data_IF_719023291460
#
_entry.id   IF_719023291460
#
_cell.length_a   1.000
_cell.length_b   1.000
_cell.length_c   1.000
_cell.angle_alpha   90.00
_cell.angle_beta   90.00
_cell.angle_gamma   90.00
#
_symmetry.space_group_name_H-M   'P 1'
#
loop_
_entity.id
_entity.type
_entity.pdbx_description
1 polymer ?
#
# COMPACT_ATOMS: atom_id res chain seq x y z
N UNK A 1 14.21 21.47 -8.77
CA UNK A 1 13.85 22.17 -8.31
C UNK A 1 14.05 21.92 -6.65
N UNK A 2 14.07 23.22 -5.47
CA UNK A 2 14.41 22.78 -4.11
C UNK A 2 13.13 22.90 -3.68
N UNK A 3 12.75 22.20 -2.70
CA UNK A 3 11.53 21.94 -2.36
C UNK A 3 11.63 22.74 -0.53
N UNK A 4 10.88 24.17 -0.36
CA UNK A 4 11.04 24.31 0.87
C UNK A 4 11.37 24.12 2.06
N UNK A 5 12.00 24.54 3.01
CA UNK A 5 12.56 23.60 4.49
C UNK A 5 11.35 23.34 4.99
N UNK A 6 11.00 21.71 5.48
CA UNK A 6 9.66 21.53 6.18
C UNK A 6 8.48 20.67 5.36
N UNK A 7 8.27 21.27 4.07
CA UNK A 7 7.55 20.54 3.19
C UNK A 7 7.47 19.46 2.87
N UNK A 8 6.24 19.24 2.81
CA UNK A 8 5.47 17.82 3.15
C UNK A 8 5.36 16.79 1.33
N UNK A 9 6.33 16.06 0.83
CA UNK A 9 6.01 15.51 -0.59
C UNK A 9 5.37 14.36 -0.56
N UNK A 10 3.94 14.70 -1.26
CA UNK A 10 3.12 13.27 -1.31
C UNK A 10 4.00 12.48 -2.66
N UNK A 11 3.91 10.77 -2.29
CA UNK A 11 4.43 10.20 -3.64
C UNK A 11 3.26 9.54 -3.89
N UNK A 12 3.88 9.73 -5.45
CA UNK A 12 2.82 8.64 -6.91
C UNK A 12 3.14 7.76 -6.53
N UNK A 13 2.07 6.38 -7.30
CA UNK A 13 2.95 5.14 -7.48
C UNK A 13 3.62 4.85 -8.18
N UNK A 14 3.84 5.76 -9.44
CA UNK A 14 4.90 4.98 -10.17
C UNK A 14 6.43 5.32 -9.67
N UNK A 15 6.34 6.80 -8.55
CA UNK A 15 7.92 6.87 -7.26
C UNK A 15 8.31 5.54 -7.24
N UNK A 16 7.54 5.19 -6.31
CA UNK A 16 7.65 3.94 -5.40
C UNK A 16 7.70 3.06 -6.53
N UNK A 17 7.50 2.86 -7.29
CA UNK A 17 7.95 1.09 -8.29
C UNK A 17 8.94 1.49 -9.08
N UNK A 18 9.33 2.88 -9.02
CA UNK A 18 10.79 3.11 -10.06
C UNK A 18 11.70 2.65 -8.58
N UNK A 19 11.54 2.76 -7.46
CA UNK A 19 12.21 3.13 -6.28
C UNK A 19 12.54 1.18 -6.22
N UNK A 20 11.66 0.86 -6.19
CA UNK A 20 11.37 -0.74 -5.51
C UNK A 20 11.49 -1.93 -6.68
N UNK A 21 11.26 -1.65 -7.66
CA UNK A 21 11.45 -2.57 -8.82
C UNK A 21 12.67 -1.94 -9.44
N UNK A 22 13.58 -3.21 -10.00
CA UNK A 22 14.75 -3.46 -11.05
C UNK A 22 14.19 -4.01 -12.03
N UNK A 23 14.48 -2.89 -13.27
CA UNK A 23 13.85 -3.61 -14.40
C UNK A 23 15.01 -4.30 -15.04
N UNK A 24 15.16 -5.44 -15.67
CA UNK A 24 16.80 -5.51 -16.79
C UNK A 24 16.12 -5.16 -18.03
N UNK A 25 17.60 -4.79 -18.35
CA UNK A 25 17.49 -4.06 -19.76
C UNK A 25 16.80 -2.45 -19.81
N UNK A 26 16.55 -1.85 -18.76
CA UNK A 26 15.66 -1.04 -18.86
C UNK A 26 16.42 0.38 -19.42
N UNK A 27 15.66 1.19 -19.91
CA UNK A 27 15.92 2.11 -21.08
C UNK A 27 16.69 3.08 -19.69
N UNK A 28 17.24 4.29 -20.63
CA UNK A 28 18.14 5.53 -20.19
C UNK A 28 17.09 6.40 -19.45
N UNK A 29 15.63 6.75 -20.10
CA UNK A 29 14.89 7.49 -19.02
C UNK A 29 14.30 6.75 -17.80
N UNK A 30 14.38 5.85 -17.79
CA UNK A 30 13.55 4.27 -16.55
C UNK A 30 14.59 4.92 -16.08
N UNK A 31 16.14 4.37 -16.00
CA UNK A 31 17.01 4.52 -15.16
C UNK A 31 17.29 5.87 -14.43
N UNK A 32 17.47 6.95 -15.19
CA UNK A 32 17.07 8.03 -14.41
C UNK A 32 16.28 8.45 -13.67
N UNK A 33 14.94 8.61 -14.24
CA UNK A 33 13.65 7.64 -12.98
C UNK A 33 13.78 7.12 -11.49
N UNK A 34 14.63 5.79 -12.21
CA UNK A 34 15.39 5.16 -10.95
C UNK A 34 16.19 5.85 -9.73
N UNK A 35 16.98 6.80 -10.47
CA UNK A 35 18.37 7.22 -9.26
C UNK A 35 17.64 8.69 -8.86
N UNK A 36 16.44 9.54 -9.61
CA UNK A 36 15.73 10.74 -8.52
C UNK A 36 14.73 10.06 -8.07
N UNK A 37 13.81 9.02 -8.34
CA UNK A 37 12.95 8.37 -6.70
C UNK A 37 14.03 7.87 -6.22
N UNK A 38 15.08 7.28 -5.58
CA UNK A 38 16.00 6.97 -4.97
C UNK A 38 16.53 8.41 -4.30
N UNK A 39 16.97 9.69 -4.85
CA UNK A 39 17.70 10.67 -4.23
C UNK A 39 16.51 11.08 -3.15
N UNK A 40 14.75 10.94 -3.54
CA UNK A 40 13.96 11.87 -3.22
C UNK A 40 13.89 10.52 -1.88
N UNK A 41 13.52 9.36 -2.08
CA UNK A 41 13.01 8.49 -0.75
C UNK A 41 14.07 8.14 -0.26
N UNK A 42 15.47 8.74 -0.24
CA UNK A 42 16.39 8.20 0.85
C UNK A 42 16.75 9.59 0.94
N UNK A 43 16.63 11.04 0.92
CA UNK A 43 16.98 12.27 1.27
C UNK A 43 16.62 12.78 2.56
N UNK A 44 16.27 12.48 3.50
CA UNK A 44 15.45 12.38 4.86
C UNK A 44 14.68 13.31 4.76
N UNK A 45 14.15 14.12 3.58
CA UNK A 45 12.64 14.81 3.41
C UNK A 45 11.52 14.17 4.05
N UNK A 46 10.69 14.94 4.55
CA UNK A 46 9.13 14.35 4.63
C UNK A 46 8.30 14.28 3.70
N UNK A 47 8.31 13.03 3.73
CA UNK A 47 7.00 12.26 3.07
C UNK A 47 5.83 11.86 3.26
N UNK A 48 5.03 12.02 2.30
CA UNK A 48 3.77 11.21 2.61
C UNK A 48 3.00 10.41 1.30
N UNK A 49 2.82 9.06 1.93
CA UNK A 49 1.75 8.27 1.48
C UNK A 49 0.22 8.04 2.04
N UNK A 50 -0.06 8.39 0.12
CA UNK A 50 -1.92 8.23 0.28
C UNK A 50 -2.13 6.62 0.63
N UNK A 51 -3.61 6.72 0.84
CA UNK A 51 -4.15 5.47 1.39
C UNK A 51 -3.75 4.75 -0.17
N UNK A 52 -4.74 5.61 -1.22
CA UNK A 52 -5.09 5.54 -2.66
C UNK A 52 -3.56 4.87 -3.11
N UNK A 53 -2.48 5.09 -3.21
CA UNK A 53 -1.59 4.96 -3.40
C UNK A 53 -0.89 3.23 -2.78
N UNK A 54 -1.02 3.21 -1.52
CA UNK A 54 -0.82 2.21 -1.17
C UNK A 54 -1.84 1.20 -1.95
N UNK A 55 -3.09 1.13 -1.86
CA UNK A 55 -4.16 0.44 -2.60
C UNK A 55 -3.28 0.30 -3.81
N UNK A 56 -2.68 1.07 -4.80
CA UNK A 56 -2.99 1.01 -6.46
C UNK A 56 -1.23 0.58 -6.02
N UNK A 57 -0.07 0.74 -5.84
CA UNK A 57 1.37 -0.09 -5.14
C UNK A 57 1.10 -1.55 -5.28
N UNK A 58 -0.16 -1.95 -4.48
CA UNK A 58 0.18 -3.26 -4.12
C UNK A 58 -0.18 -4.06 -5.71
N UNK A 59 -1.34 -3.73 -6.03
CA UNK A 59 -2.03 -3.99 -7.41
C UNK A 59 -0.68 -3.56 -8.22
N UNK A 60 -0.39 -2.73 -8.58
CA UNK A 60 0.90 -2.73 -9.50
C UNK A 60 2.27 -3.51 -9.46
N UNK A 61 2.56 -4.04 -8.47
CA UNK A 61 3.68 -4.79 -8.14
C UNK A 61 3.55 -6.18 -8.57
N UNK A 62 1.80 -6.43 -7.44
CA UNK A 62 1.71 -7.99 -7.99
C UNK A 62 1.02 -7.83 -9.56
N UNK A 63 0.32 -7.37 -9.71
CA UNK A 63 -0.64 -7.22 -11.00
C UNK A 63 0.25 -6.82 -12.42
N UNK A 64 0.94 -5.92 -12.56
CA UNK A 64 1.94 -5.67 -13.60
C UNK A 64 3.37 -6.06 -13.33
N UNK A 65 4.25 -6.38 -12.41
CA UNK A 65 5.47 -6.44 -12.35
C UNK A 65 5.51 -7.97 -11.68
N UNK A 66 4.44 -8.81 -11.49
CA UNK A 66 4.55 -10.24 -10.73
C UNK A 66 5.05 -10.44 -9.56
N UNK A 67 5.06 -9.35 -8.87
CA UNK A 67 5.28 -9.78 -7.16
C UNK A 67 4.73 -10.76 -6.54
N UNK A 68 5.49 -12.07 -5.95
CA UNK A 68 4.96 -13.04 -5.25
C UNK A 68 4.35 -11.71 -3.91
N UNK A 69 3.47 -12.74 -3.22
CA UNK A 69 2.92 -11.71 -1.70
C UNK A 69 4.47 -10.81 -0.68
N UNK A 70 5.37 -12.62 -0.82
CA UNK A 70 6.62 -12.27 0.22
C UNK A 70 7.34 -11.19 -0.34
N UNK A 71 7.42 -10.88 -1.71
CA UNK A 71 8.27 -9.60 -2.32
C UNK A 71 7.17 -8.16 -2.00
N UNK A 72 5.77 -8.22 -2.33
CA UNK A 72 5.27 -7.07 -1.80
C UNK A 72 5.16 -6.78 -0.42
N UNK A 73 5.13 -7.72 0.85
CA UNK A 73 5.57 -7.50 2.24
C UNK A 73 6.66 -7.13 2.16
N UNK A 74 7.79 -7.39 1.77
CA UNK A 74 9.06 -6.41 1.95
C UNK A 74 8.88 -4.71 1.48
N UNK A 75 8.29 -4.77 0.45
CA UNK A 75 8.18 -3.24 -0.10
C UNK A 75 7.22 -2.42 0.88
N UNK A 76 6.45 -3.61 1.33
CA UNK A 76 5.27 -2.44 2.91
C UNK A 76 6.33 -2.70 3.88
N UNK A 77 6.82 -3.76 4.31
CA UNK A 77 8.00 -3.51 5.79
C UNK A 77 8.89 -1.90 5.49
N UNK A 78 9.41 -1.92 4.20
CA UNK A 78 10.05 -0.95 4.30
C UNK A 78 9.36 0.29 4.01
N UNK A 79 8.04 0.61 3.81
CA UNK A 79 7.63 1.57 3.73
C UNK A 79 7.16 1.85 5.50
N UNK A 80 6.59 1.01 6.16
CA UNK A 80 6.39 1.01 7.37
C UNK A 80 7.16 1.65 8.58
N UNK A 81 8.40 1.14 7.78
CA UNK A 81 9.64 1.46 8.73
C UNK A 81 10.48 2.47 8.20
N UNK A 82 9.67 3.53 7.21
CA UNK A 82 10.77 4.47 6.75
C UNK A 82 10.41 5.45 7.62
N UNK A 83 11.66 6.05 7.83
CA UNK A 83 11.56 7.27 8.99
C UNK A 83 11.31 9.00 9.23
N UNK A 84 11.11 9.05 7.95
CA UNK A 84 10.48 10.28 7.24
C UNK A 84 9.48 10.10 6.37
N UNK A 85 8.41 9.06 6.40
CA UNK A 85 7.41 8.65 5.55
C UNK A 85 6.38 8.67 6.43
N UNK A 86 5.33 9.67 6.33
CA UNK A 86 3.71 9.44 7.17
C UNK A 86 3.01 8.98 6.19
N UNK A 87 2.20 7.17 6.40
CA UNK A 87 0.61 7.41 5.99
C UNK A 87 0.03 7.75 6.31
N UNK A 88 -1.05 7.90 5.23
CA UNK A 88 -2.64 7.91 5.77
C UNK A 88 -2.88 7.09 6.12
N UNK A 89 -3.55 7.37 7.05
CA UNK A 89 -4.72 6.37 7.91
C UNK A 89 -3.48 5.11 8.00
N UNK A 90 -2.31 5.44 8.94
CA UNK A 90 -1.33 4.22 8.83
C UNK A 90 -2.01 3.07 9.95
N UNK A 91 -2.98 2.66 10.88
CA UNK A 91 -2.96 2.14 11.50
C UNK A 91 -4.17 1.08 10.23
N UNK A 92 -4.66 1.41 9.50
CA UNK A 92 -5.37 0.77 8.28
C UNK A 92 -4.19 0.18 7.39
N UNK A 93 -3.42 0.51 7.10
CA UNK A 93 -1.93 0.51 6.07
C UNK A 93 -1.73 -1.23 7.24
N UNK A 94 -1.41 -0.96 7.99
CA UNK A 94 -0.78 -1.98 8.77
C UNK A 94 -1.68 -2.90 9.27
N UNK A 95 -2.84 -2.70 9.45
CA UNK A 95 -3.72 -3.80 9.34
C UNK A 95 -4.19 -4.46 8.00
N UNK A 96 -3.71 -4.06 6.75
CA UNK A 96 -3.93 -4.46 5.68
C UNK A 96 -2.69 -5.20 5.20
N UNK A 97 -1.85 -5.45 5.79
CA UNK A 97 -0.64 -5.71 5.40
C UNK A 97 -0.38 -6.98 6.53
N UNK A 98 -0.81 -6.60 7.18
CA UNK A 98 -1.38 -8.19 8.36
C UNK A 98 -2.68 -9.39 7.74
N UNK A 99 -3.58 -8.82 7.13
CA UNK A 99 -4.02 -9.25 6.26
C UNK A 99 -3.41 -10.23 5.13
N UNK A 100 -2.91 -9.18 4.63
CA UNK A 100 -2.10 -9.99 3.38
C UNK A 100 -1.47 -11.08 3.29
N UNK A 101 -0.56 -10.66 4.69
CA UNK A 101 0.32 -11.89 5.38
C UNK A 101 -0.85 -13.22 6.01
N UNK A 102 -1.62 -12.83 6.25
CA UNK A 102 -2.50 -14.14 6.46
C UNK A 102 -3.51 -14.50 5.51
N UNK A 103 -3.03 -14.23 4.28
CA UNK A 103 -3.72 -14.74 2.54
C UNK A 103 -4.52 -14.39 2.44
N UNK A 104 -5.31 -12.81 2.72
CA UNK A 104 -6.41 -12.17 2.59
C UNK A 104 -5.74 -11.03 1.34
N UNK A 105 -6.79 -11.03 -0.05
CA UNK A 105 -6.57 -9.99 -0.83
C UNK A 105 -6.29 -8.55 -0.15
N UNK A 106 -5.27 -7.97 -0.17
CA UNK A 106 -4.95 -6.91 0.47
C UNK A 106 -5.96 -5.33 0.34
N UNK A 107 -6.53 -5.19 -1.24
CA UNK A 107 -8.10 -4.45 -1.49
C UNK A 107 -8.75 -4.55 -0.40
N UNK A 108 -9.06 -5.63 -0.19
CA UNK A 108 -9.99 -6.45 0.84
C UNK A 108 -9.77 -5.88 2.36
N UNK A 109 -9.05 -6.41 2.87
CA UNK A 109 -7.88 -6.20 4.03
C UNK A 109 -8.21 -4.44 4.28
N UNK A 110 -7.65 -3.30 3.24
CA UNK A 110 -7.65 -2.37 3.50
C UNK A 110 -9.09 -1.53 3.66
N UNK A 111 -10.20 -2.10 2.62
CA UNK A 111 -11.40 -1.70 3.05
C UNK A 111 -11.99 -2.01 4.64
N UNK A 112 -11.70 -3.08 4.51
CA UNK A 112 -12.46 -3.34 6.08
C UNK A 112 -11.25 -2.79 7.25
N UNK A 113 -9.95 -2.86 7.08
CA UNK A 113 -9.56 -1.79 8.06
C UNK A 113 -9.99 -0.04 8.05
N UNK A 114 -10.15 0.24 6.76
CA UNK A 114 -10.71 1.48 6.57
C UNK A 114 -11.90 1.76 7.36
N UNK A 115 -12.88 1.22 7.12
CA UNK A 115 -14.16 1.01 8.29
C UNK A 115 -13.85 0.42 10.06
N UNK A 116 -12.53 0.64 10.16
CA UNK A 116 -12.44 -0.12 11.74
C UNK A 116 -13.48 0.81 12.69
N UNK A 117 -13.98 1.92 12.05
CA UNK A 117 -14.82 2.94 13.09
C UNK A 117 -16.42 2.33 12.83
N UNK A 118 -16.94 1.70 12.03
CA UNK A 118 -17.91 1.41 11.83
C UNK A 118 -18.59 0.34 12.30
N UNK A 119 -19.85 0.32 13.02
CA UNK A 119 -20.05 -0.88 13.18
C UNK A 119 -20.60 -2.27 12.61
N UNK A 120 -20.70 -2.23 11.59
CA UNK A 120 -21.13 -2.96 10.24
C UNK A 120 -20.09 -2.80 8.89
N UNK A 121 -19.96 -3.55 7.90
CA UNK A 121 -19.67 -3.39 6.29
C UNK A 121 -21.01 -3.62 5.58
N UNK A 122 -20.92 -3.01 4.95
CA UNK A 122 -22.59 -3.91 3.90
C UNK A 122 -21.83 -4.19 2.68
N UNK A 123 -21.97 -5.56 2.54
CA UNK A 123 -21.85 -6.36 0.92
C UNK A 123 -22.46 -7.44 0.67
N UNK A 124 -22.63 -7.41 -0.50
CA UNK A 124 -23.73 -8.12 -1.47
C UNK A 124 -22.22 -9.28 -1.74
N UNK A 125 -21.32 -9.22 -1.42
CA UNK A 125 -20.15 -10.52 -2.04
C UNK A 125 -20.08 -11.51 -0.74
N UNK A 126 -20.73 -12.39 -0.40
CA UNK A 126 -20.83 -13.30 0.50
C UNK A 126 -20.02 -14.06 0.54
N UNK A 127 -20.30 -14.93 -0.36
CA UNK A 127 -18.82 -15.71 -0.83
C UNK A 127 -17.25 -15.63 -0.91
N UNK A 128 -17.22 -14.17 -1.00
CA UNK A 128 -16.00 -13.51 -1.09
C UNK A 128 -15.54 -12.85 0.28
N UNK A 129 -15.55 -11.17 0.35
CA UNK A 129 -15.32 -10.72 1.10
C UNK A 129 -15.89 -10.71 2.35
N UNK A 130 -17.13 -10.77 2.75
CA UNK A 130 -18.60 -11.40 3.65
C UNK A 130 -17.34 -12.33 4.61
N UNK A 131 -17.13 -13.82 3.57
CA UNK A 131 -16.82 -14.59 3.95
C UNK A 131 -15.38 -14.77 4.75
N UNK A 132 -14.40 -13.90 3.53
CA UNK A 132 -13.01 -14.03 4.35
C UNK A 132 -12.92 -13.10 6.06
N UNK A 133 -13.45 -11.83 5.70
CA UNK A 133 -13.57 -11.40 6.88
C UNK A 133 -14.12 -12.02 7.92
N UNK A 134 -15.25 -12.55 7.70
CA UNK A 134 -15.35 -13.87 8.89
C UNK A 134 -15.09 -14.45 9.84
N UNK A 135 -13.73 -14.91 8.40
CA UNK A 135 -12.60 -16.27 8.89
C UNK A 135 -11.83 -15.13 10.13
N UNK A 136 -11.50 -14.12 9.52
CA UNK A 136 -11.14 -13.32 10.56
C UNK A 136 -10.78 -13.01 11.91
N UNK A 137 -12.70 -13.13 12.02
CA UNK A 137 -12.91 -12.66 13.29
C UNK A 137 -12.51 -11.42 13.70
N UNK A 138 -12.56 -10.53 13.20
CA UNK A 138 -12.12 -8.76 13.04
C UNK A 138 -13.28 -8.14 13.03
N UNK A 139 -13.98 -6.75 13.66
CA UNK A 139 -14.59 -5.90 13.72
C UNK A 139 -14.28 -4.87 12.71
N UNK A 140 -14.96 -4.49 12.01
CA UNK A 140 -16.25 -4.77 11.66
C UNK A 140 -16.90 -5.67 11.27
N UNK A 141 -17.80 -6.25 11.20
CA UNK A 141 -18.58 -7.25 10.96
C UNK A 141 -19.20 -6.57 9.68
N UNK A 142 -19.35 -7.76 8.35
CA UNK A 142 -19.77 -8.16 7.22
C UNK A 142 -21.33 -8.38 7.24
N UNK A 143 -22.42 -7.06 6.92
CA UNK A 143 -23.80 -7.53 6.89
C UNK A 143 -23.78 -7.84 5.27
N UNK A 144 -25.02 -8.82 4.85
CA UNK A 144 -25.57 -8.68 3.70
C UNK A 144 -26.88 -8.46 3.53
N UNK A 145 -26.87 -7.05 2.85
CA UNK A 145 -28.59 -6.50 3.04
C UNK A 145 -29.50 -7.56 1.74
N UNK A 146 -30.61 -7.48 2.46
CA UNK A 146 -31.49 -8.24 2.20
C UNK A 146 -32.70 -8.41 3.13
#
# INVERSE_FOLDING_TARGET
SRQPAGAVIGLDTNVLARYFVAEAGADSATESQRQAARQLIESGQLLFLPKTVALELEWVLRGYYGFATPQVLAVFDVLLGHPTLTLEDRPAVVQAVAGLRAGLDFADALHHASCRSCQTIASFDDHGFARRIRQLNLPPRVLVPG
#
